data_IF_415491842415
#
_entry.id   IF_415491842415
#
_cell.length_a   1.000
_cell.length_b   1.000
_cell.length_c   1.000
_cell.angle_alpha   90.00
_cell.angle_beta   90.00
_cell.angle_gamma   90.00
#
_symmetry.space_group_name_H-M   'P 1'
#
loop_
_entity.id
_entity.type
_entity.pdbx_description
1 polymer ?
#
# COMPACT_ATOMS: atom_id res chain seq x y z
N UNK A 1 -1.98 12.14 18.72
CA UNK A 1 -1.99 11.13 18.71
C UNK A 1 -2.72 11.07 16.84
N UNK A 2 -2.49 12.39 16.10
CA UNK A 2 -2.97 12.48 14.90
C UNK A 2 -1.76 12.53 13.89
N UNK A 3 -0.95 13.09 14.62
CA UNK A 3 0.70 13.69 14.04
C UNK A 3 1.72 12.01 13.20
N UNK A 4 1.03 10.83 14.65
CA UNK A 4 1.85 10.27 14.38
C UNK A 4 1.42 8.97 13.12
N UNK A 5 0.42 9.76 12.95
CA UNK A 5 -0.35 8.58 11.81
C UNK A 5 -0.34 8.82 10.45
N UNK A 6 -0.31 10.66 10.30
CA UNK A 6 0.22 11.19 9.44
C UNK A 6 1.75 10.97 8.88
N UNK A 7 2.64 10.97 9.97
CA UNK A 7 3.72 10.18 9.38
C UNK A 7 3.74 8.60 9.04
N UNK A 8 3.32 7.88 9.76
CA UNK A 8 3.55 6.25 9.68
C UNK A 8 2.55 6.26 7.97
N UNK A 9 1.36 7.14 7.07
CA UNK A 9 1.29 6.67 6.34
C UNK A 9 2.23 7.70 5.04
N UNK A 10 2.60 8.05 5.41
CA UNK A 10 3.31 8.66 4.59
C UNK A 10 4.87 8.45 4.34
N UNK A 11 5.40 7.75 5.39
CA UNK A 11 6.89 6.81 5.17
C UNK A 11 6.20 5.60 4.71
N UNK A 12 5.03 4.76 4.59
CA UNK A 12 4.22 3.89 4.17
C UNK A 12 4.42 4.29 2.34
N UNK A 13 3.79 5.08 2.58
CA UNK A 13 3.55 5.27 0.58
C UNK A 13 5.29 5.74 0.08
N UNK A 14 5.62 6.00 0.45
CA UNK A 14 7.09 6.66 -0.09
C UNK A 14 8.04 4.84 0.15
N UNK A 15 8.10 4.32 0.85
CA UNK A 15 8.83 3.08 1.39
C UNK A 15 7.87 2.53 -0.19
N UNK A 16 6.50 2.20 0.27
CA UNK A 16 5.75 1.33 -1.28
C UNK A 16 6.67 2.02 -2.81
N UNK A 17 6.94 3.26 -2.73
CA UNK A 17 7.25 3.75 -4.04
C UNK A 17 8.41 3.59 -4.18
N UNK A 18 9.49 3.80 -3.35
CA UNK A 18 11.03 3.13 -3.77
C UNK A 18 10.84 1.70 -4.12
N UNK A 19 10.12 0.98 -2.99
CA UNK A 19 10.08 -0.75 -3.33
C UNK A 19 9.72 -0.59 -4.72
N UNK A 20 8.54 -0.15 -5.20
CA UNK A 20 7.61 -0.67 -6.24
C UNK A 20 8.34 -0.03 -7.67
N UNK A 21 9.09 1.25 -7.51
CA UNK A 21 10.52 1.56 -8.42
C UNK A 21 11.05 1.00 -8.82
N UNK A 22 11.66 0.37 -10.35
CA UNK A 22 12.45 -0.19 -10.84
C UNK A 22 14.28 0.41 -10.48
N UNK A 23 14.94 0.36 -9.96
CA UNK A 23 16.35 1.35 -10.30
C UNK A 23 16.78 1.22 -11.66
N UNK A 24 16.94 0.04 -12.27
CA UNK A 24 17.13 -0.13 -13.68
C UNK A 24 15.83 0.15 -14.26
N UNK A 25 16.17 0.66 -16.02
CA UNK A 25 15.50 0.53 -17.16
C UNK A 25 14.85 -0.66 -17.60
N UNK A 26 14.28 -1.40 -17.84
CA UNK A 26 13.84 -2.69 -19.04
C UNK A 26 14.68 -2.78 -19.95
N UNK A 27 15.58 -3.88 -20.39
CA UNK A 27 16.46 -3.91 -21.83
C UNK A 27 15.53 -3.97 -23.09
N UNK A 28 16.25 -3.62 -23.97
CA UNK A 28 14.95 -3.45 -25.12
C UNK A 28 15.31 -4.71 -26.07
N UNK A 29 16.03 -5.52 -25.74
CA UNK A 29 16.76 -6.66 -26.18
C UNK A 29 16.61 -8.03 -25.47
N UNK A 30 16.64 -9.34 -26.07
CA UNK A 30 16.94 -10.09 -24.93
C UNK A 30 15.74 -10.52 -23.64
N UNK A 31 14.58 -10.00 -24.17
CA UNK A 31 12.98 -10.46 -23.54
C UNK A 31 12.87 -12.01 -24.55
N UNK A 32 12.62 -12.39 -23.40
CA UNK A 32 11.84 -14.09 -23.41
C UNK A 32 10.92 -13.60 -24.56
N UNK A 33 10.44 -14.44 -25.79
CA UNK A 33 9.51 -14.29 -26.67
C UNK A 33 8.39 -14.59 -26.39
N UNK A 34 7.04 -13.50 -26.31
CA UNK A 34 5.97 -13.51 -25.11
C UNK A 34 5.16 -14.23 -25.80
N UNK A 35 5.62 -15.46 -25.49
CA UNK A 35 4.66 -16.88 -25.45
C UNK A 35 3.90 -16.95 -24.48
N UNK A 36 2.95 -16.51 -23.11
CA UNK A 36 2.51 -16.94 -22.56
C UNK A 36 2.76 -16.94 -20.94
N UNK A 37 2.82 -16.03 -20.47
CA UNK A 37 2.74 -15.57 -19.16
C UNK A 37 2.00 -14.27 -18.57
N UNK A 38 0.44 -14.15 -18.96
CA UNK A 38 -0.23 -12.92 -18.41
C UNK A 38 0.36 -12.21 -17.38
N UNK A 39 0.57 -12.90 -16.09
CA UNK A 39 1.23 -12.71 -15.00
C UNK A 39 2.40 -11.54 -15.20
N UNK A 40 3.42 -11.36 -16.21
CA UNK A 40 4.80 -10.77 -16.72
C UNK A 40 4.41 -9.17 -17.05
N UNK A 41 3.18 -9.35 -18.15
CA UNK A 41 2.63 -8.19 -18.09
C UNK A 41 2.24 -6.87 -17.36
N UNK A 42 1.52 -8.15 -16.37
CA UNK A 42 0.58 -7.21 -15.62
C UNK A 42 1.28 -6.43 -14.37
N UNK A 43 2.24 -7.29 -13.77
CA UNK A 43 3.19 -7.08 -12.41
C UNK A 43 3.44 -5.30 -12.50
N UNK A 44 3.95 -5.16 -13.88
CA UNK A 44 4.44 -3.26 -13.90
C UNK A 44 3.72 -2.64 -14.14
N UNK A 45 2.08 -3.25 -14.75
CA UNK A 45 1.18 -2.39 -14.98
C UNK A 45 0.39 -2.19 -13.81
N UNK A 46 -0.29 -3.24 -12.76
CA UNK A 46 -0.14 -3.02 -11.45
C UNK A 46 0.37 -1.65 -10.47
N UNK A 47 1.64 -1.95 -10.27
CA UNK A 47 2.41 -0.93 -9.88
C UNK A 47 2.57 0.02 -10.47
N UNK A 48 2.11 0.35 -11.14
CA UNK A 48 1.62 1.82 -11.96
C UNK A 48 0.64 2.67 -11.80
N UNK A 49 -0.15 1.36 -11.52
CA UNK A 49 -1.71 1.82 -10.84
C UNK A 49 -1.95 2.60 -9.70
N UNK A 50 -0.96 1.50 -9.17
CA UNK A 50 -1.30 1.22 -7.68
C UNK A 50 -0.40 2.59 -6.65
N UNK A 51 0.92 2.72 -7.61
CA UNK A 51 1.62 3.86 -6.81
C UNK A 51 0.46 5.12 -6.84
N UNK A 52 -0.30 5.66 -7.66
CA UNK A 52 -0.75 7.18 -7.64
C UNK A 52 -2.18 6.65 -6.92
N UNK A 53 -2.63 5.46 -6.87
CA UNK A 53 -4.27 6.09 -5.94
C UNK A 53 -3.31 5.63 -4.53
N UNK A 54 -2.13 4.87 -4.15
CA UNK A 54 -1.62 5.33 -2.46
C UNK A 54 -1.12 6.16 -1.92
N UNK A 55 -1.05 6.91 -3.04
CA UNK A 55 -0.33 8.54 -2.82
C UNK A 55 -1.53 9.57 -2.58
N UNK A 56 -2.78 9.01 -3.76
CA UNK A 56 -4.15 9.55 -3.01
C UNK A 56 -5.03 9.54 -1.79
N UNK A 57 -4.97 7.72 -1.43
CA UNK A 57 -5.28 7.50 -0.50
C UNK A 57 -4.37 8.39 0.96
N UNK A 58 -3.32 8.75 0.58
CA UNK A 58 -2.21 8.84 1.58
C UNK A 58 -2.82 10.79 2.22
N UNK A 59 -2.47 11.25 1.25
CA UNK A 59 -3.09 12.81 0.64
C UNK A 59 -4.73 12.70 1.47
N UNK A 60 -5.72 12.14 1.29
CA UNK A 60 -6.98 12.07 1.77
C UNK A 60 -6.83 12.17 3.53
N UNK A 61 -6.09 11.15 3.89
CA UNK A 61 -5.74 10.90 5.37
C UNK A 61 -5.11 12.12 6.02
N UNK A 62 -3.58 12.60 4.92
CA UNK A 62 -3.15 13.73 6.00
C UNK A 62 -4.25 14.85 5.86
N UNK A 63 -4.79 14.75 4.37
CA UNK A 63 -5.73 16.50 4.82
C UNK A 63 -6.69 16.25 5.69
N UNK A 64 -7.60 15.08 6.36
CA UNK A 64 -8.09 15.36 7.28
C UNK A 64 -7.82 15.32 8.56
N UNK A 65 -6.74 15.45 8.61
CA UNK A 65 -5.89 14.67 9.85
C UNK A 65 -5.69 16.39 10.48
N UNK A 66 -4.96 17.11 9.14
CA UNK A 66 -4.75 18.68 8.91
C UNK A 66 -5.86 19.53 9.10
N UNK A 67 -7.54 19.29 8.72
CA UNK A 67 -8.69 19.26 8.87
C UNK A 67 -9.26 19.39 10.45
N UNK A 68 -8.75 18.09 11.47
CA UNK A 68 -8.80 18.38 12.63
C UNK A 68 -8.11 18.76 13.44
N UNK A 69 -6.33 19.18 13.50
CA UNK A 69 -6.06 19.46 14.24
C UNK A 69 -5.78 21.26 13.77
N UNK A 70 -5.86 22.22 14.59
CA UNK A 70 -6.13 23.39 14.58
C UNK A 70 -4.88 24.01 14.37
N UNK A 71 -4.03 24.03 12.98
CA UNK A 71 -2.64 23.93 12.84
C UNK A 71 -2.77 25.02 12.14
N UNK A 72 -3.83 25.02 10.72
CA UNK A 72 -4.25 25.43 10.03
C UNK A 72 -4.69 26.73 10.38
N UNK A 73 -4.89 28.03 10.50
CA UNK A 73 -5.89 28.91 11.08
C UNK A 73 -7.29 28.96 9.79
N UNK A 74 -8.16 27.87 8.88
CA UNK A 74 -8.35 27.82 8.23
C UNK A 74 -9.90 27.90 8.62
N UNK A 75 -10.76 29.22 7.73
CA UNK A 75 -12.16 29.43 7.76
C UNK A 75 -13.04 28.18 8.12
N UNK A 76 -14.15 28.27 9.13
CA UNK A 76 -14.88 27.04 9.40
C UNK A 76 -15.47 26.61 8.11
N UNK A 77 -15.82 27.69 7.10
CA UNK A 77 -16.38 26.99 5.54
C UNK A 77 -15.76 25.96 4.93
N UNK A 78 -14.79 26.59 4.55
CA UNK A 78 -13.40 26.08 4.23
C UNK A 78 -12.85 24.46 4.60
N UNK A 79 -12.96 24.68 5.66
CA UNK A 79 -12.45 22.96 6.67
C UNK A 79 -14.39 21.96 6.21
N UNK A 80 -14.81 23.03 6.25
CA UNK A 80 -16.25 21.84 5.75
C UNK A 80 -16.23 21.29 4.43
N UNK A 81 -16.53 22.44 3.38
CA UNK A 81 -16.38 22.21 2.28
C UNK A 81 -14.61 21.25 1.73
N UNK A 82 -13.93 21.18 2.25
CA UNK A 82 -12.61 20.35 2.24
C UNK A 82 -12.98 18.49 2.62
N UNK A 83 -13.81 18.64 3.98
CA UNK A 83 -14.09 17.19 4.34
C UNK A 83 -15.21 17.12 3.42
N UNK A 84 -16.50 17.51 3.25
CA UNK A 84 -17.64 17.11 2.39
C UNK A 84 -17.21 16.24 0.72
N UNK A 85 -15.78 17.49 0.57
CA UNK A 85 -15.52 16.68 -0.93
C UNK A 85 -14.44 15.57 -0.56
N UNK A 86 -13.70 15.37 0.25
CA UNK A 86 -12.90 14.28 1.01
C UNK A 86 -13.63 12.90 1.10
N UNK A 87 -14.59 13.13 2.00
CA UNK A 87 -15.84 12.45 2.58
C UNK A 87 -17.38 12.65 2.04
N UNK A 88 -17.64 12.53 0.75
CA UNK A 88 -19.28 12.52 0.71
C UNK A 88 -19.73 10.84 1.37
N UNK A 89 -20.22 11.35 2.88
CA UNK A 89 -21.15 10.39 3.03
C UNK A 89 -22.36 10.17 3.16
N UNK A 90 -22.88 9.05 2.48
CA UNK A 90 -24.39 8.83 2.04
C UNK A 90 -25.77 8.84 3.41
N UNK A 91 -24.71 8.30 4.55
CA UNK A 91 -25.67 8.36 5.58
C UNK A 91 -25.75 9.80 6.93
N UNK A 92 -27.47 9.77 6.35
CA UNK A 92 -27.69 10.45 7.93
C UNK A 92 -27.41 11.02 9.12
N UNK A 93 -26.05 11.02 9.28
CA UNK A 93 -25.98 11.74 10.49
C UNK A 93 -25.48 13.43 10.64
N UNK A 94 -25.95 14.02 11.13
CA UNK A 94 -25.43 15.59 11.48
C UNK A 94 -24.04 15.84 11.14
N UNK A 95 -23.66 16.78 9.99
CA UNK A 95 -22.42 17.21 9.89
C UNK A 95 -21.61 17.87 10.94
N UNK A 96 -21.73 17.25 12.06
CA UNK A 96 -21.14 17.60 13.60
C UNK A 96 -20.54 16.41 13.97
N UNK A 97 -21.04 15.08 13.50
CA UNK A 97 -20.42 13.57 13.95
C UNK A 97 -18.64 13.67 13.27
N UNK A 98 -18.12 14.18 14.00
CA UNK A 98 -16.29 13.98 13.63
C UNK A 98 -15.95 12.79 13.68
N UNK A 99 -15.32 12.48 11.67
CA UNK A 99 -14.71 11.05 11.80
C UNK A 99 -13.37 11.40 12.21
N UNK A 100 -13.69 10.54 12.86
CA UNK A 100 -12.47 10.17 14.42
C UNK A 100 -11.52 9.39 13.34
N UNK A 101 -10.28 9.87 12.82
CA UNK A 101 -8.87 9.48 12.14
C UNK A 101 -8.17 9.24 13.12
N UNK A 102 -7.65 8.13 13.88
CA UNK A 102 -7.07 7.65 14.63
C UNK A 102 -5.70 6.57 14.29
N UNK A 103 -4.99 6.43 15.39
CA UNK A 103 -4.04 5.42 15.17
C UNK A 103 -5.15 4.37 15.38
N UNK A 104 -4.07 3.24 14.81
CA UNK A 104 -5.37 1.66 14.97
C UNK A 104 -3.90 0.79 15.49
N UNK A 105 -4.09 -0.16 16.55
CA UNK A 105 -3.00 -1.13 15.78
C UNK A 105 -2.80 -1.99 14.52
N UNK A 106 -3.60 -2.18 13.79
CA UNK A 106 -4.26 -2.43 12.46
C UNK A 106 -3.03 -1.75 11.97
N UNK A 107 -2.72 -0.22 12.04
CA UNK A 107 -2.25 0.62 10.98
C UNK A 107 -0.86 -0.01 11.21
N UNK A 108 -0.31 -0.12 12.63
CA UNK A 108 0.90 0.00 12.91
C UNK A 108 1.16 -1.75 12.34
N UNK A 109 0.68 -2.34 12.34
CA UNK A 109 1.05 -3.95 11.84
C UNK A 109 1.07 -3.71 10.33
N UNK A 110 -0.18 -3.66 9.23
CA UNK A 110 -0.14 -2.65 8.18
C UNK A 110 1.09 -2.36 7.91
N UNK A 111 1.90 -1.32 8.78
CA UNK A 111 2.96 -0.64 8.16
C UNK A 111 4.19 -1.30 8.52
N UNK A 112 4.08 -1.85 9.91
CA UNK A 112 4.98 -2.98 9.59
C UNK A 112 5.49 -4.15 8.50
N UNK A 113 4.29 -4.76 8.13
CA UNK A 113 4.36 -5.56 6.61
C UNK A 113 4.72 -4.55 5.33
N UNK A 114 4.29 -3.51 5.64
CA UNK A 114 4.88 -2.88 4.19
C UNK A 114 6.04 -2.43 4.49
N UNK A 115 6.98 -1.65 5.50
CA UNK A 115 8.26 -1.83 5.35
C UNK A 115 8.90 -2.92 5.54
N UNK A 116 8.92 -3.97 6.01
CA UNK A 116 9.23 -5.66 5.90
C UNK A 116 9.68 -6.16 4.55
N UNK A 117 7.90 -5.77 3.67
CA UNK A 117 8.61 -6.10 2.28
C UNK A 117 9.03 -5.24 1.21
N UNK A 118 9.02 -3.75 1.64
CA UNK A 118 9.95 -3.18 0.94
C UNK A 118 11.51 -3.11 1.01
N UNK A 119 11.65 -3.89 2.31
CA UNK A 119 13.26 -3.68 3.31
C UNK A 119 13.64 -5.03 2.00
N UNK A 120 12.74 -5.99 2.01
CA UNK A 120 13.21 -7.44 1.84
C UNK A 120 13.19 -7.28 -0.05
N UNK A 121 12.61 -6.44 -0.79
CA UNK A 121 12.35 -5.81 -1.65
C UNK A 121 13.98 -4.90 -2.15
N UNK A 122 14.27 -3.92 -1.57
CA UNK A 122 14.96 -3.42 -1.66
C UNK A 122 16.53 -3.79 -1.75
N UNK A 123 16.66 -4.97 -0.49
CA UNK A 123 17.66 -6.19 -0.44
C UNK A 123 17.84 -6.76 -2.14
N UNK A 124 16.33 -7.35 -2.43
CA UNK A 124 16.75 -7.90 -3.91
C UNK A 124 17.79 -7.06 -4.81
N UNK A 125 16.81 -6.06 -4.66
CA UNK A 125 17.68 -4.96 -6.01
C UNK A 125 19.11 -5.01 -5.45
N UNK A 126 19.74 -4.23 -4.27
CA UNK A 126 21.00 -4.55 -4.00
C UNK A 126 21.92 -6.12 -4.06
N UNK A 127 21.10 -7.17 -4.23
CA UNK A 127 22.02 -8.05 -4.68
C UNK A 127 22.06 -8.20 -5.64
N UNK A 128 20.46 -8.18 -6.47
CA UNK A 128 20.91 -8.05 -8.27
C UNK A 128 21.51 -7.15 -8.62
N UNK A 129 21.61 -5.68 -8.68
CA UNK A 129 22.43 -4.91 -9.05
C UNK A 129 22.02 -4.33 -10.37
N UNK A 130 22.53 -4.39 -11.58
CA UNK A 130 22.59 -4.04 -12.88
C UNK A 130 21.51 -5.36 -13.64
N UNK A 131 22.04 -6.35 -12.71
CA UNK A 131 20.52 -7.50 -13.27
C UNK A 131 19.13 -7.96 -13.00
N UNK A 132 18.85 -6.57 -12.02
CA UNK A 132 17.62 -6.98 -11.27
C UNK A 132 16.84 -5.90 -12.81
N UNK A 133 15.83 -6.74 -13.56
CA UNK A 133 14.64 -6.49 -14.30
C UNK A 133 13.53 -6.75 -13.83
N UNK A 134 12.18 -5.98 -13.97
CA UNK A 134 10.74 -6.65 -13.22
C UNK A 134 10.29 -7.71 -14.86
N UNK A 135 11.12 -7.50 -15.98
CA UNK A 135 10.57 -8.16 -17.03
C UNK A 135 11.94 -9.36 -17.01
N UNK A 136 11.69 -10.54 -17.00
CA UNK A 136 12.27 -11.99 -17.40
C UNK A 136 13.19 -11.66 -18.59
N UNK A 137 14.29 -11.07 -18.62
CA UNK A 137 15.30 -11.29 -19.72
C UNK A 137 16.67 -11.72 -19.74
N UNK A 138 17.19 -12.58 -20.30
CA UNK A 138 18.21 -13.01 -20.07
C UNK A 138 19.47 -12.02 -20.84
N UNK A 139 20.31 -11.34 -20.05
CA UNK A 139 21.58 -10.56 -20.63
C UNK A 139 22.19 -11.56 -20.79
N UNK A 140 22.87 -11.22 -21.77
CA UNK A 140 24.20 -12.23 -22.43
C UNK A 140 25.18 -11.93 -20.70
N UNK A 141 25.62 -13.07 -20.97
CA UNK A 141 26.80 -13.68 -19.14
C UNK A 141 25.86 -13.35 -18.19
N UNK A 142 24.58 -13.83 -18.47
CA UNK A 142 23.71 -13.81 -16.89
C UNK A 142 24.69 -15.02 -15.98
N UNK A 143 24.81 -14.35 -14.74
CA UNK A 143 25.18 -15.34 -13.46
C UNK A 143 23.79 -15.34 -12.69
N UNK A 144 24.22 -16.52 -12.05
CA UNK A 144 23.09 -17.30 -10.70
C UNK A 144 23.77 -16.53 -9.42
N UNK A 145 22.46 -15.40 -9.46
CA UNK A 145 22.76 -14.94 -8.19
C UNK A 145 22.40 -16.01 -6.96
N UNK A 146 22.78 -16.50 -5.94
CA UNK A 146 22.60 -17.64 -5.02
C UNK A 146 22.76 -16.84 -3.59
N UNK A 147 23.12 -15.73 -3.39
CA UNK A 147 23.60 -14.89 -2.37
C UNK A 147 22.55 -13.99 -1.73
N UNK A 148 22.43 -13.84 -0.78
CA UNK A 148 21.26 -13.21 0.11
C UNK A 148 20.16 -13.88 0.06
N UNK A 149 18.79 -13.20 0.34
CA UNK A 149 17.69 -13.49 0.03
C UNK A 149 17.16 -14.73 -1.09
N UNK A 150 18.25 -15.35 -1.76
CA UNK A 150 18.05 -15.57 -3.06
C UNK A 150 18.73 -17.01 -2.56
N UNK A 151 19.31 -17.54 -1.13
CA UNK A 151 19.72 -18.75 -0.53
C UNK A 151 18.76 -19.39 0.49
N UNK A 152 17.74 -18.67 0.27
CA UNK A 152 16.54 -19.21 1.38
C UNK A 152 15.31 -19.63 0.31
N UNK A 153 15.31 -18.42 -0.59
CA UNK A 153 13.55 -18.62 -1.44
C UNK A 153 14.08 -18.47 -3.14
N UNK A 154 13.09 -19.18 -3.41
CA UNK A 154 13.81 -18.95 -5.28
C UNK A 154 13.53 -17.18 -5.71
N UNK A 155 12.47 -16.98 -5.22
CA UNK A 155 12.09 -15.73 -5.42
C UNK A 155 11.54 -14.46 -4.68
N UNK A 156 12.58 -13.89 -3.72
CA UNK A 156 12.26 -13.30 -3.02
C UNK A 156 11.46 -11.86 -2.79
N UNK A 157 11.37 -11.34 -3.94
CA UNK A 157 11.05 -10.12 -4.77
C UNK A 157 9.66 -10.13 -4.63
N UNK A 158 8.65 -11.39 -4.98
CA UNK A 158 7.57 -11.67 -5.08
C UNK A 158 6.69 -11.60 -3.40
N UNK A 159 7.67 -12.40 -2.72
CA UNK A 159 7.48 -12.80 -1.34
C UNK A 159 6.93 -11.19 -0.87
N UNK A 160 8.13 -10.12 -1.06
CA UNK A 160 8.35 -8.87 -0.53
C UNK A 160 6.93 -8.11 -1.05
N UNK A 161 6.51 -8.53 -2.36
CA UNK A 161 5.56 -7.51 -2.92
C UNK A 161 4.46 -8.09 -2.30
N UNK A 162 4.13 -9.35 -2.10
CA UNK A 162 2.93 -9.89 -1.38
C UNK A 162 3.00 -9.22 -0.17
N UNK A 163 3.99 -8.76 0.69
CA UNK A 163 3.94 -8.48 2.55
C UNK A 163 3.15 -7.30 2.14
N UNK A 164 3.67 -6.06 1.05
CA UNK A 164 3.27 -4.86 1.20
C UNK A 164 1.71 -4.47 0.60
N UNK A 165 1.52 -5.81 -0.21
CA UNK A 165 -0.07 -5.73 -0.37
C UNK A 165 -0.96 -6.54 0.67
N UNK A 166 -0.25 -6.98 1.77
CA UNK A 166 -1.25 -7.30 2.41
C UNK A 166 -0.94 -6.57 3.65
N UNK A 167 0.02 -5.66 3.73
CA UNK A 167 0.25 -4.70 4.86
C UNK A 167 -0.59 -3.30 4.49
N UNK A 168 -0.19 -2.97 3.34
CA UNK A 168 -1.62 -1.95 2.60
C UNK A 168 -2.79 -2.20 2.83
N UNK A 169 -3.38 -3.17 2.33
CA UNK A 169 -4.48 -4.08 2.77
C UNK A 169 -5.45 -3.74 4.09
N UNK A 170 -4.43 -3.99 5.15
CA UNK A 170 -4.56 -3.98 6.31
C UNK A 170 -4.13 -2.17 6.86
N UNK A 171 -3.43 -1.68 6.70
CA UNK A 171 -3.43 -0.47 6.95
C UNK A 171 -4.58 0.76 6.49
N UNK A 172 -5.05 0.57 5.22
CA UNK A 172 -6.03 1.31 4.78
C UNK A 172 -7.58 0.39 4.86
N UNK A 173 -7.52 -0.29 4.68
CA UNK A 173 -9.32 -1.13 5.04
C UNK A 173 -9.22 -1.46 6.67
N UNK A 174 -8.46 -1.14 7.75
CA UNK A 174 -8.44 -1.04 8.99
C UNK A 174 -9.62 0.15 9.29
N UNK A 175 -10.48 0.09 10.41
CA UNK A 175 -11.24 1.24 11.15
C UNK A 175 -10.44 2.30 11.12
N UNK A 176 -10.40 3.27 11.16
CA UNK A 176 -10.42 4.86 11.44
C UNK A 176 -9.32 5.37 10.69
N UNK A 177 -8.99 4.53 9.22
CA UNK A 177 -8.18 5.17 7.88
C UNK A 177 -9.77 5.90 7.12
N UNK A 178 -8.99 6.84 6.23
CA UNK A 178 -9.80 7.25 5.19
C UNK A 178 -11.07 6.56 4.51
N UNK A 179 -10.32 5.72 4.01
CA UNK A 179 -10.79 4.34 2.88
C UNK A 179 -11.76 3.69 3.75
N UNK A 180 -12.02 3.37 4.89
CA UNK A 180 -12.77 2.44 5.59
C UNK A 180 -13.94 3.49 6.19
N UNK A 181 -13.74 4.58 6.14
CA UNK A 181 -14.33 5.56 6.64
C UNK A 181 -15.48 6.55 5.70
N UNK A 182 -14.53 6.82 4.72
CA UNK A 182 -15.37 8.31 3.80
C UNK A 182 -14.99 7.12 2.18
N UNK A 183 -14.46 6.17 1.83
CA UNK A 183 -13.92 5.39 0.96
C UNK A 183 -15.26 5.66 -0.07
N UNK A 184 -15.36 4.35 -1.63
CA UNK A 184 -16.11 3.85 -2.13
C UNK A 184 -16.53 2.62 -1.39
N UNK A 185 -16.22 2.22 -0.07
CA UNK A 185 -16.67 1.07 0.42
C UNK A 185 -17.08 2.07 1.91
N UNK A 186 -17.69 2.67 1.84
CA UNK A 186 -18.17 3.51 2.98
C UNK A 186 -18.85 2.68 4.19
N UNK A 187 -19.62 2.99 4.87
CA UNK A 187 -20.48 2.17 6.33
C UNK A 187 -21.57 1.42 5.93
N UNK A 188 -21.84 1.17 4.63
CA UNK A 188 -22.14 0.25 3.84
C UNK A 188 -21.84 -0.98 3.42
N UNK A 189 -22.36 -2.66 3.28
CA UNK A 189 -22.72 -4.13 3.48
C UNK A 189 -21.04 -4.28 2.38
N UNK A 190 -20.38 -3.54 2.19
CA UNK A 190 -19.14 -3.86 1.43
C UNK A 190 -17.90 -4.26 2.21
N UNK A 191 -17.96 -2.86 3.36
CA UNK A 191 -16.88 -2.84 4.12
C UNK A 191 -17.10 -4.01 5.22
N UNK A 192 -18.05 -4.82 5.47
CA UNK A 192 -18.70 -5.71 6.16
C UNK A 192 -18.14 -7.05 5.70
N UNK A 193 -18.03 -7.29 4.25
CA UNK A 193 -17.66 -7.90 3.83
C UNK A 193 -16.03 -8.40 3.49
N UNK A 194 -15.38 -7.15 3.30
CA UNK A 194 -13.69 -7.19 3.63
C UNK A 194 -13.45 -7.14 5.51
N UNK A 195 -14.07 -6.38 6.01
CA UNK A 195 -14.50 -6.67 7.64
C UNK A 195 -14.12 -8.27 7.82
N UNK A 196 -15.29 -9.13 7.46
CA UNK A 196 -15.59 -10.47 7.89
C UNK A 196 -14.92 -11.16 7.01
N UNK A 197 -14.44 -11.13 6.02
CA UNK A 197 -13.48 -11.72 5.46
C UNK A 197 -12.04 -12.11 5.75
N UNK A 198 -11.39 -10.88 6.22
CA UNK A 198 -10.81 -10.57 6.98
C UNK A 198 -10.00 -10.89 8.30
N UNK A 199 -11.58 -10.77 9.25
CA UNK A 199 -11.61 -11.61 10.54
C UNK A 199 -11.76 -12.88 10.74
N UNK A 200 -12.66 -13.34 9.34
CA UNK A 200 -12.54 -15.01 9.08
C UNK A 200 -11.65 -15.81 8.87
N UNK A 201 -10.70 -15.06 8.03
CA UNK A 201 -9.44 -15.93 7.65
C UNK A 201 -8.30 -15.48 8.80
N UNK A 202 -8.19 -14.40 9.63
CA UNK A 202 -7.51 -14.60 10.85
C UNK A 202 -7.86 -15.83 11.90
N UNK A 203 -8.67 -16.56 11.87
CA UNK A 203 -9.02 -16.98 13.25
C UNK A 203 -9.40 -18.68 12.68
N UNK A 204 -9.25 -18.89 11.73
CA UNK A 204 -9.11 -20.39 11.33
C UNK A 204 -7.68 -20.68 10.93
N UNK A 205 -6.46 -20.19 11.77
CA UNK A 205 -5.39 -20.57 12.16
C UNK A 205 -4.22 -21.25 13.17
N UNK A 206 -5.97 -21.00 14.54
CA UNK A 206 -5.60 -21.70 15.48
C UNK A 206 -6.59 -22.47 15.98
N UNK A 207 -6.50 -23.85 16.76
CA UNK A 207 -7.63 -24.50 16.95
C UNK A 207 -8.26 -25.04 15.83
N UNK A 208 -7.70 -26.32 15.30
CA UNK A 208 -7.78 -27.72 15.30
C UNK A 208 -6.62 -28.46 14.72
#
# INVERSE_FOLDING_TARGET
MSFSRAAIVCIQAALYQLASTPPNKAPAKGRYATDEVFFSKIAPLVFKIQQPLIWLCTLADVLLILTQQTIIPLSSSATSAIRSTICPSPSTQPVSATVAIHTTSFLLIGALLVVSGSLLRLTCYRTLGAFFTFELAILPAHRLIASGPYSVIRHPAYTGSLLMLMGLALANLSPGGWVAECGIFGRGSGSLVVRVGFFRCGMHGGLQ
#
